data_IF_508611565020
#
_entry.id   IF_508611565020
#
_cell.length_a   1.000
_cell.length_b   1.000
_cell.length_c   1.000
_cell.angle_alpha   90.00
_cell.angle_beta   90.00
_cell.angle_gamma   90.00
#
_symmetry.space_group_name_H-M   'P 1'
#
loop_
_entity.id
_entity.type
_entity.pdbx_description
1 polymer ?
#
# COMPACT_ATOMS: atom_id res chain seq x y z
N UNK A 1 -20.22 1.29 -21.05
CA UNK A 1 -18.67 0.98 -19.84
C UNK A 1 -18.74 2.43 -19.10
N UNK A 2 -18.07 2.51 -17.85
CA UNK A 2 -18.65 2.83 -16.81
C UNK A 2 -16.67 3.09 -16.58
N UNK A 3 -16.15 4.59 -17.27
CA UNK A 3 -15.03 5.23 -16.93
C UNK A 3 -14.87 5.50 -15.33
N UNK A 4 -14.48 4.41 -14.60
CA UNK A 4 -14.74 5.21 -12.78
C UNK A 4 -12.66 5.45 -13.22
N UNK A 5 -13.07 7.02 -13.36
CA UNK A 5 -11.09 7.18 -12.73
C UNK A 5 -10.97 6.53 -11.68
N UNK A 6 -9.39 6.53 -11.89
CA UNK A 6 -8.89 5.58 -10.81
C UNK A 6 -8.19 6.50 -10.41
N UNK A 7 -8.38 6.78 -8.89
CA UNK A 7 -8.11 8.01 -8.29
C UNK A 7 -6.66 7.99 -8.78
N UNK A 8 -5.74 9.56 -8.90
CA UNK A 8 -4.46 9.97 -8.82
C UNK A 8 -3.55 9.61 -8.07
N UNK A 9 -2.67 8.73 -7.83
CA UNK A 9 -1.74 8.48 -6.81
C UNK A 9 -1.06 9.87 -6.29
N UNK A 10 -1.15 10.31 -4.65
CA UNK A 10 -0.44 11.45 -3.89
C UNK A 10 0.64 10.77 -2.97
N UNK A 11 1.33 11.70 -2.28
CA UNK A 11 2.03 11.29 -1.48
C UNK A 11 1.17 10.58 0.00
N UNK A 12 -0.25 11.50 0.13
CA UNK A 12 -1.16 10.69 1.13
C UNK A 12 -1.16 8.52 1.12
N UNK A 13 -0.88 8.67 -0.29
CA UNK A 13 -1.31 6.86 -0.67
C UNK A 13 0.55 6.63 -0.25
N UNK A 14 1.52 7.07 -0.31
CA UNK A 14 3.12 6.68 0.32
C UNK A 14 2.58 6.22 1.70
N UNK A 15 2.50 7.50 2.31
CA UNK A 15 2.52 7.29 3.67
C UNK A 15 1.41 6.60 4.50
N UNK A 16 0.79 6.28 3.62
CA UNK A 16 -0.54 5.37 4.19
C UNK A 16 -0.54 3.93 3.79
N UNK A 17 0.55 3.80 3.26
CA UNK A 17 1.23 2.30 2.82
C UNK A 17 2.21 1.90 3.90
N UNK A 18 3.32 3.21 3.84
CA UNK A 18 4.05 3.11 5.15
C UNK A 18 3.79 2.86 6.61
N UNK A 19 2.85 3.20 6.62
CA UNK A 19 2.38 3.10 7.87
C UNK A 19 1.44 1.63 8.17
N UNK A 20 0.68 1.78 7.58
CA UNK A 20 -0.05 0.38 7.83
C UNK A 20 0.99 -1.04 7.80
N UNK A 21 2.33 -1.08 6.58
CA UNK A 21 3.31 -1.71 7.43
C UNK A 21 3.35 -2.10 8.63
N UNK A 22 3.65 -1.01 9.35
CA UNK A 22 3.59 -1.35 11.00
C UNK A 22 2.63 -1.92 11.55
N UNK A 23 1.31 -1.53 11.38
CA UNK A 23 -0.21 -2.09 11.62
C UNK A 23 0.38 -3.94 11.41
N UNK A 24 0.65 -4.68 10.42
CA UNK A 24 1.02 -5.58 9.92
C UNK A 24 2.28 -6.36 11.05
N UNK A 25 3.78 -5.58 10.93
CA UNK A 25 4.22 -5.83 11.88
C UNK A 25 4.46 -6.20 13.37
N UNK A 26 3.58 -5.30 13.92
CA UNK A 26 3.18 -5.18 14.89
C UNK A 26 1.56 -5.69 15.08
N UNK A 27 1.13 -7.01 14.25
CA UNK A 27 0.37 -7.82 14.14
C UNK A 27 -1.12 -7.07 14.91
N UNK A 28 -1.58 -5.65 14.17
CA UNK A 28 -2.99 -5.69 14.12
C UNK A 28 -3.90 -6.66 13.82
N UNK A 29 -4.96 -6.67 14.28
CA UNK A 29 -6.48 -7.18 13.45
C UNK A 29 -6.77 -6.10 12.38
N UNK A 30 -6.56 -7.12 10.92
CA UNK A 30 -7.18 -6.12 9.92
C UNK A 30 -7.97 -6.86 8.98
N UNK A 31 -8.57 -7.71 9.77
CA UNK A 31 -9.84 -8.81 9.18
C UNK A 31 -10.78 -7.77 8.77
N UNK A 32 -11.53 -8.12 7.26
CA UNK A 32 -12.67 -8.18 7.43
C UNK A 32 -12.25 -6.40 6.21
N UNK A 33 -11.15 -5.39 6.03
CA UNK A 33 -11.26 -4.70 5.88
C UNK A 33 -10.26 -5.20 4.29
N UNK A 34 -11.12 -5.15 3.54
CA UNK A 34 -11.22 -5.80 2.09
C UNK A 34 -10.48 -4.55 1.20
N UNK A 35 -10.53 -3.44 1.59
CA UNK A 35 -10.53 -1.80 0.69
C UNK A 35 -8.46 -1.90 1.28
N UNK A 36 -7.88 -2.47 2.38
CA UNK A 36 -6.84 -2.06 2.88
C UNK A 36 -5.79 -2.98 2.48
N UNK A 37 -6.49 -4.20 2.15
CA UNK A 37 -5.86 -5.15 1.38
C UNK A 37 -5.66 -5.40 0.08
N UNK A 38 -6.95 -4.65 -0.70
CA UNK A 38 -6.16 -4.36 -2.59
C UNK A 38 -5.39 -2.73 -1.88
N UNK A 39 -5.50 -1.83 -1.35
CA UNK A 39 -5.00 -0.79 -1.55
C UNK A 39 -3.56 -1.29 -1.23
N UNK A 40 -2.95 -2.12 0.03
CA UNK A 40 -1.13 -2.49 -0.09
C UNK A 40 -0.61 -3.40 -0.74
N UNK A 41 -2.07 -4.06 -1.31
CA UNK A 41 -1.31 -4.90 -2.84
C UNK A 41 -0.96 -4.11 -4.06
N UNK A 42 -2.08 -2.85 -4.08
CA UNK A 42 -2.06 -2.04 -5.70
C UNK A 42 -0.33 -1.57 -5.18
N UNK A 43 -0.15 -0.93 -4.13
CA UNK A 43 1.09 -0.16 -3.46
C UNK A 43 2.14 -0.98 -3.49
N UNK A 44 2.08 -2.34 -3.24
CA UNK A 44 3.32 -3.10 -3.52
C UNK A 44 3.59 -3.54 -5.02
N UNK A 45 2.75 -3.44 -5.78
CA UNK A 45 3.08 -3.47 -7.20
C UNK A 45 3.99 -2.43 -7.86
N UNK A 46 3.74 -1.35 -7.45
CA UNK A 46 4.77 -0.31 -7.88
C UNK A 46 5.86 -0.41 -8.05
N UNK A 47 6.55 -0.50 -9.13
CA UNK A 47 7.70 -0.24 -9.71
C UNK A 47 9.01 0.61 -8.36
N UNK A 48 8.36 1.69 -7.98
CA UNK A 48 8.93 2.69 -7.15
C UNK A 48 8.88 2.39 -5.69
N UNK A 49 7.95 1.88 -5.37
CA UNK A 49 7.71 1.74 -3.86
C UNK A 49 8.71 0.01 -4.03
N UNK A 50 8.60 -0.61 -4.93
CA UNK A 50 9.72 -1.85 -4.69
C UNK A 50 11.23 -1.83 -5.01
N UNK A 51 11.38 -0.59 -5.55
CA UNK A 51 12.70 0.06 -5.63
C UNK A 51 13.21 0.47 -4.09
N UNK A 52 11.98 1.54 -3.65
CA UNK A 52 12.33 2.02 -2.16
C UNK A 52 12.31 1.43 -1.33
N UNK A 53 11.59 -0.49 -1.03
CA UNK A 53 11.36 -0.96 0.07
C UNK A 53 13.27 -1.99 -0.33
N UNK A 54 13.27 -2.24 -1.66
CA UNK A 54 14.46 -2.70 -1.71
C UNK A 54 16.28 -1.97 -1.32
N UNK A 55 15.87 -0.47 -1.84
CA UNK A 55 17.16 -0.03 -0.97
C UNK A 55 16.86 0.32 0.38
N UNK A 56 16.19 0.48 1.05
CA UNK A 56 15.68 0.21 2.77
C UNK A 56 16.09 -1.05 3.49
N UNK A 57 16.59 -2.16 2.23
CA UNK A 57 17.11 -3.87 2.62
C UNK A 57 15.69 -4.23 3.43
N UNK A 58 14.08 -3.70 2.90
CA UNK A 58 12.82 -4.44 2.81
C UNK A 58 12.60 -5.22 1.83
N UNK A 59 11.12 -6.32 2.42
CA UNK A 59 10.80 -7.34 1.51
C UNK A 59 9.48 -6.95 1.45
#
# INVERSE_FOLDING_TARGET
MSTGSAARFTIADAYLFTVLRWAYAVKLNLEGLEHIAAFMQRMAERPEVQDALSAEGLK
#
